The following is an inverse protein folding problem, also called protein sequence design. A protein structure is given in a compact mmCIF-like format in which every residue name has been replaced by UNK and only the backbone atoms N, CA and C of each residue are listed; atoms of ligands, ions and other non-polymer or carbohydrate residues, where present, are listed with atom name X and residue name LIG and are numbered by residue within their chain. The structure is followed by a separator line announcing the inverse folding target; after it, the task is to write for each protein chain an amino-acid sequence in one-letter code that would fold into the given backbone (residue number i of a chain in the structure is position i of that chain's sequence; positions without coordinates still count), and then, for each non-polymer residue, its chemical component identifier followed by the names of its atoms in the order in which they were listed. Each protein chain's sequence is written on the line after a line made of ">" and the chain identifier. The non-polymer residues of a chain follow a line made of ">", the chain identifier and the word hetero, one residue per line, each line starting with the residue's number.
data_IF_348186628363
#
_entry.id   IF_348186628363
#
_cell.length_a   1.000
_cell.length_b   1.000
_cell.length_c   1.000
_cell.angle_alpha   90.00
_cell.angle_beta   90.00
_cell.angle_gamma   90.00
#
_symmetry.space_group_name_H-M   'P 1'
#
loop_
_entity.id
_entity.type
_entity.pdbx_description
1 polymer ?
#
# COMPACT_ATOMS: atom_id res chain seq x y z
N UNK A 1 -19.22 -22.65 -4.07
CA UNK A 1 -18.21 -21.11 -3.76
C UNK A 1 -16.86 -21.28 -4.11
N UNK A 2 -16.21 -20.08 -5.19
CA UNK A 2 -14.87 -20.33 -4.99
C UNK A 2 -13.93 -19.94 -3.85
N UNK A 3 -13.19 -20.50 -3.38
CA UNK A 3 -12.78 -19.86 -2.21
C UNK A 3 -11.91 -18.84 -2.83
N UNK A 4 -12.51 -17.50 -1.63
CA UNK A 4 -11.71 -16.14 -2.02
C UNK A 4 -9.93 -16.07 -1.74
N UNK A 5 -9.47 -15.98 -2.61
CA UNK A 5 -8.35 -16.16 -2.15
C UNK A 5 -7.85 -14.50 -1.86
N UNK A 6 -7.53 -15.02 -0.04
CA UNK A 6 -7.16 -13.81 0.86
C UNK A 6 -5.96 -13.48 0.40
N UNK A 7 -5.22 -12.39 0.38
CA UNK A 7 -3.44 -11.94 0.20
C UNK A 7 -3.09 -11.24 1.52
N UNK A 8 -2.01 -10.99 1.55
CA UNK A 8 -1.33 -10.27 2.87
C UNK A 8 -1.77 -8.42 2.27
N UNK A 9 -2.06 -7.73 3.22
CA UNK A 9 -1.50 -6.19 2.85
C UNK A 9 -0.01 -6.19 1.86
N UNK A 10 0.01 -4.90 1.31
CA UNK A 10 1.54 -4.58 0.82
C UNK A 10 2.10 -3.93 1.83
N UNK A 11 1.58 -3.69 2.30
CA UNK A 11 2.77 -3.22 3.44
C UNK A 11 3.53 -3.54 4.17
N UNK A 12 4.57 -3.63 4.79
CA UNK A 12 6.26 -4.28 5.39
C UNK A 12 5.71 -5.03 6.17
N UNK A 13 5.08 -4.34 7.30
CA UNK A 13 4.98 -4.29 8.93
C UNK A 13 3.61 -5.16 9.26
N UNK A 14 2.32 -4.72 8.02
CA UNK A 14 1.29 -5.23 8.15
C UNK A 14 0.72 -6.76 7.76
N UNK A 15 0.00 -7.26 8.77
CA UNK A 15 -0.42 -8.63 8.79
C UNK A 15 -1.71 -9.04 8.39
N UNK A 16 -2.06 -7.86 8.13
CA UNK A 16 -3.63 -7.75 7.57
C UNK A 16 -4.54 -8.59 6.14
N UNK A 17 -4.64 -9.84 5.95
CA UNK A 17 -5.84 -10.40 5.48
C UNK A 17 -6.15 -8.74 4.05
N UNK A 18 -6.46 -9.40 3.09
CA UNK A 18 -7.25 -8.50 2.00
C UNK A 18 -7.93 -9.27 1.03
N UNK A 19 -8.92 -8.74 0.28
CA UNK A 19 -9.86 -9.53 -0.81
C UNK A 19 -8.59 -9.72 -1.38
N UNK A 20 -8.83 -10.50 -3.00
CA UNK A 20 -8.43 -11.11 -4.27
C UNK A 20 -8.54 -8.96 -4.95
N UNK A 21 -7.73 -8.53 -5.52
CA UNK A 21 -7.87 -7.12 -6.04
C UNK A 21 -7.75 -6.06 -5.32
N UNK A 22 -7.65 -6.33 -3.88
CA UNK A 22 -7.18 -5.38 -2.83
C UNK A 22 -5.75 -5.28 -2.59
N UNK A 23 -5.10 -3.99 -2.70
CA UNK A 23 -3.84 -3.90 -3.11
C UNK A 23 -2.86 -3.83 -1.20
N UNK A 24 -4.28 -2.99 -0.48
CA UNK A 24 -3.84 -2.40 1.20
C UNK A 24 -5.11 -2.80 1.91
N UNK A 25 -5.05 -3.19 2.61
CA UNK A 25 -6.00 -3.32 3.88
C UNK A 25 -7.08 -1.81 3.92
N UNK A 26 -8.20 -1.80 4.56
CA UNK A 26 -8.86 -0.56 5.06
C UNK A 26 -8.09 0.32 5.50
N UNK A 27 -7.53 0.22 6.85
CA UNK A 27 -6.93 1.35 7.52
C UNK A 27 -5.86 2.26 6.45
N UNK A 28 -4.82 0.95 6.15
CA UNK A 28 -3.94 1.47 5.36
C UNK A 28 -4.00 1.96 3.98
N UNK A 29 -5.04 1.33 3.35
CA UNK A 29 -5.48 2.53 2.30
C UNK A 29 -6.17 3.67 2.66
N UNK A 30 -7.00 4.01 3.94
CA UNK A 30 -7.77 4.82 3.65
C UNK A 30 -6.29 6.07 4.73
N UNK A 31 -5.37 5.43 5.05
CA UNK A 31 -4.42 6.50 5.69
C UNK A 31 -3.80 7.15 4.32
N UNK A 32 -3.82 6.61 3.35
CA UNK A 32 -3.24 7.38 2.11
C UNK A 32 -3.48 8.56 1.73
N UNK A 33 -2.38 9.34 1.41
CA UNK A 33 -3.21 10.82 0.67
C UNK A 33 -3.85 10.40 -0.66
N UNK A 34 -4.99 11.38 -0.50
CA UNK A 34 -6.15 11.25 -1.80
C UNK A 34 -5.24 11.16 -3.18
N UNK A 35 -4.42 11.86 -3.24
CA UNK A 35 -3.81 11.60 -5.07
C UNK A 35 -3.23 10.15 -5.23
N UNK A 36 -3.07 9.67 -4.20
CA UNK A 36 -2.08 7.72 -4.34
C UNK A 36 -3.19 7.20 -4.65
N UNK A 37 -4.06 7.29 -3.70
CA UNK A 37 -5.25 6.48 -3.25
C UNK A 37 -6.23 6.41 -4.81
N UNK A 38 -5.94 7.68 -5.68
CA UNK A 38 -6.57 7.49 -7.18
C UNK A 38 -5.70 7.20 -8.10
N UNK A 39 -4.66 6.96 -7.71
CA UNK A 39 -3.19 7.30 -8.73
C UNK A 39 -3.61 5.15 -8.99
N UNK A 40 -3.45 4.72 -8.23
CA UNK A 40 -3.29 2.96 -7.92
C UNK A 40 -4.68 2.70 -8.71
N UNK A 41 -6.12 2.94 -8.76
CA UNK A 41 -6.90 2.29 -9.54
C UNK A 41 -7.49 2.57 -10.61
N UNK A 42 -6.74 4.53 -10.98
CA UNK A 42 -7.11 4.43 -11.82
C UNK A 42 -6.03 4.02 -13.06
N UNK A 43 -4.49 3.93 -12.63
CA UNK A 43 -3.28 3.05 -13.34
C UNK A 43 -3.78 1.90 -13.51
N UNK A 44 -4.43 0.84 -13.15
CA UNK A 44 -5.01 -0.33 -12.93
C UNK A 44 -5.99 -0.46 -14.22
N UNK A 45 -7.21 0.68 -13.93
CA UNK A 45 -8.04 0.45 -15.09
C UNK A 45 -7.30 0.98 -16.37
N UNK A 46 -6.83 1.80 -16.45
CA UNK A 46 -6.04 2.03 -17.95
C UNK A 46 -5.28 1.49 -18.19
N UNK A 47 -4.48 -0.07 -17.84
CA UNK A 47 -3.91 -0.74 -17.97
C UNK A 47 -2.11 -0.38 -18.16
N UNK A 48 -2.11 0.46 -17.49
CA UNK A 48 -0.72 1.16 -17.14
C UNK A 48 -0.30 0.76 -15.88
N UNK A 49 0.78 -1.03 -16.04
CA UNK A 49 1.11 -2.14 -15.37
C UNK A 49 2.61 -1.06 -14.64
N UNK A 50 2.85 -0.58 -15.90
CA UNK A 50 4.18 0.13 -15.15
C UNK A 50 4.05 1.25 -13.95
N UNK A 51 3.18 2.28 -14.10
CA UNK A 51 2.78 3.57 -13.23
C UNK A 51 2.00 2.67 -12.22
N UNK A 52 1.45 2.05 -12.03
CA UNK A 52 0.86 1.00 -10.91
C UNK A 52 1.54 0.56 -10.17
N UNK A 53 2.27 -0.21 -10.66
CA UNK A 53 3.61 -0.59 -9.68
C UNK A 53 4.38 0.26 -8.46
N UNK A 54 4.58 1.16 -9.69
CA UNK A 54 5.10 2.81 -9.09
C UNK A 54 4.00 3.21 -7.83
N UNK A 55 2.53 3.35 -8.21
CA UNK A 55 2.02 4.03 -7.46
C UNK A 55 2.15 3.22 -6.34
N UNK A 56 1.89 1.78 -6.13
CA UNK A 56 1.52 0.86 -5.07
C UNK A 56 3.10 1.03 -4.08
N UNK A 57 4.02 1.28 -5.00
CA UNK A 57 5.45 1.31 -4.31
C UNK A 57 5.48 2.76 -3.23
N UNK A 58 5.43 3.60 -4.02
CA UNK A 58 5.00 4.99 -3.35
C UNK A 58 4.15 4.80 -2.06
N UNK A 59 3.00 4.28 -2.33
CA UNK A 59 1.90 4.22 -1.35
C UNK A 59 2.71 2.99 -0.35
N UNK A 60 3.31 1.98 -0.37
CA UNK A 60 3.74 1.18 0.32
C UNK A 60 4.54 2.07 1.68
N UNK A 61 5.94 2.47 0.77
CA UNK A 61 6.37 3.68 1.44
C UNK A 61 6.24 4.65 2.21
N UNK A 62 5.10 5.34 2.14
CA UNK A 62 4.46 6.34 2.45
C UNK A 62 3.66 5.33 3.90
N UNK A 63 3.15 4.36 3.94
CA UNK A 63 2.62 3.69 4.78
C UNK A 63 3.71 3.24 6.40
N UNK A 64 5.14 2.83 5.19
CA UNK A 64 5.95 2.12 5.88
C UNK A 64 6.78 3.27 6.37
N UNK A 65 7.07 4.28 6.09
CA UNK A 65 7.65 5.23 6.63
C UNK A 65 6.89 6.16 7.82
N UNK A 66 5.56 5.65 7.68
CA UNK A 66 4.73 6.29 9.14
C UNK A 66 4.47 5.05 10.23
N UNK A 67 4.81 3.91 9.72
CA UNK A 67 5.42 2.80 10.98
C UNK A 67 6.12 3.05 11.49
N UNK A 68 7.25 2.87 10.59
CA UNK A 68 9.05 2.80 11.08
C UNK A 68 8.95 3.79 11.53
N UNK A 69 8.95 3.83 12.91
CA UNK A 69 9.10 5.09 13.89
C UNK A 69 10.87 4.46 14.33
N UNK A 70 12.17 5.19 13.71
CA UNK A 70 13.20 5.13 14.46
C UNK A 70 13.82 5.11 15.88
N UNK A 71 14.38 3.75 16.03
CA UNK A 71 14.24 3.76 17.29
C UNK A 71 15.33 4.69 17.94
N UNK A 72 15.98 5.17 17.21
CA UNK A 72 17.12 5.91 17.26
C UNK A 72 17.05 7.74 17.05
N UNK A 73 16.14 8.24 17.66
CA UNK A 73 16.25 10.05 17.36
C UNK A 73 17.46 10.28 17.64
N UNK A 74 18.32 10.45 16.50
CA UNK A 74 19.40 11.14 16.85
C UNK A 74 20.65 10.36 15.76
N UNK A 75 21.01 10.54 14.64
CA UNK A 75 22.42 10.61 14.81
C UNK A 75 22.33 11.36 13.22
N UNK A 76 21.91 12.95 13.18
CA UNK A 76 22.06 13.78 12.25
C UNK A 76 23.57 14.81 12.68
N UNK A 77 24.05 14.67 12.10
CA UNK A 77 25.29 15.47 12.52
C UNK A 77 25.33 16.93 12.33
#
# INVERSE_FOLDING_TARGET
>A
MRPVRECACAATLCRATVQRGQVFCPDHYWSLPEAVRRAIPNAFRAGQFAVFREAVAEARDLIDAREFQPLFPGEAA
#
